data_IF_633154927798
#
_entry.id   IF_633154927798
#
_cell.length_a   1.000
_cell.length_b   1.000
_cell.length_c   1.000
_cell.angle_alpha   90.00
_cell.angle_beta   90.00
_cell.angle_gamma   90.00
#
_symmetry.space_group_name_H-M   'P 1'
#
loop_
_entity.id
_entity.type
_entity.pdbx_description
1 polymer ?
#
# COMPACT_ATOMS: atom_id res chain seq x y z
N UNK A 1 22.20 -29.59 -7.19
CA UNK A 1 22.55 -27.89 -6.40
C UNK A 1 20.71 -27.71 -5.71
N UNK A 2 20.03 -28.05 -4.55
CA UNK A 2 19.25 -28.47 -4.01
C UNK A 2 18.42 -27.04 -4.70
N UNK A 3 16.51 -27.29 -4.86
CA UNK A 3 15.37 -26.32 -5.20
C UNK A 3 16.08 -25.33 -4.37
N UNK A 4 15.94 -25.97 -2.84
CA UNK A 4 16.34 -24.69 -1.26
C UNK A 4 17.31 -23.79 -2.04
N UNK A 5 18.27 -23.69 -2.11
CA UNK A 5 19.36 -22.90 -2.12
C UNK A 5 19.14 -22.30 -3.68
N UNK A 6 18.51 -22.54 -4.43
CA UNK A 6 17.73 -21.62 -5.27
C UNK A 6 16.37 -20.68 -4.78
N UNK A 7 15.95 -20.75 -4.10
CA UNK A 7 15.01 -19.66 -3.61
C UNK A 7 15.32 -19.36 -2.65
N UNK A 8 16.40 -19.43 -1.50
CA UNK A 8 17.12 -18.91 -0.69
C UNK A 8 17.97 -17.70 -1.23
N UNK A 9 18.22 -18.07 -2.54
CA UNK A 9 18.93 -16.65 -3.53
C UNK A 9 18.30 -16.10 -3.81
N UNK A 10 17.12 -16.67 -4.40
CA UNK A 10 15.59 -15.66 -5.32
C UNK A 10 15.17 -14.88 -4.20
N UNK A 11 14.87 -15.15 -2.91
CA UNK A 11 14.95 -14.51 -2.04
C UNK A 11 15.72 -13.76 -1.42
N UNK A 12 16.93 -13.73 -1.43
CA UNK A 12 17.98 -12.84 -1.13
C UNK A 12 17.77 -11.64 -1.97
N UNK A 13 17.64 -12.04 -3.27
CA UNK A 13 17.91 -10.67 -4.08
C UNK A 13 16.71 -9.82 -4.58
N UNK A 14 15.73 -10.45 -3.81
CA UNK A 14 14.69 -9.46 -3.58
C UNK A 14 14.69 -8.87 -2.60
N UNK A 15 14.84 -9.35 -1.35
CA UNK A 15 15.23 -8.31 -0.32
C UNK A 15 16.36 -6.96 -0.87
N UNK A 16 17.23 -7.66 -1.25
CA UNK A 16 18.07 -6.85 -1.42
C UNK A 16 17.97 -5.61 -2.57
N UNK A 17 17.28 -5.81 -4.01
CA UNK A 17 16.36 -4.76 -4.80
C UNK A 17 15.17 -4.18 -3.62
N UNK A 18 14.35 -4.92 -2.74
CA UNK A 18 13.79 -3.68 -2.01
C UNK A 18 14.56 -2.59 -1.04
N UNK A 19 15.95 -3.24 -0.80
CA UNK A 19 16.22 -2.44 -0.30
C UNK A 19 17.09 -1.38 -0.82
N UNK A 20 17.74 -1.66 -2.15
CA UNK A 20 17.94 -0.56 -2.65
C UNK A 20 17.00 0.25 -3.06
N UNK A 21 15.93 0.16 -3.70
CA UNK A 21 14.92 1.17 -3.88
C UNK A 21 14.23 1.98 -2.57
N UNK A 22 14.52 1.29 -1.48
CA UNK A 22 14.23 2.27 0.03
C UNK A 22 15.32 3.21 -0.16
N UNK A 23 16.78 2.54 -0.40
CA UNK A 23 17.63 3.49 0.00
C UNK A 23 17.99 4.15 -0.96
N UNK A 24 17.69 4.05 -2.12
CA UNK A 24 17.38 5.27 -3.49
C UNK A 24 16.41 6.25 -2.88
N UNK A 25 15.23 5.69 -2.52
CA UNK A 25 13.92 7.07 -2.33
C UNK A 25 14.69 7.65 -0.23
N UNK A 26 15.25 7.33 0.16
CA UNK A 26 15.59 7.74 1.42
C UNK A 26 16.90 8.75 1.05
N UNK A 27 17.71 7.84 -0.22
CA UNK A 27 19.02 9.42 -0.67
C UNK A 27 18.00 10.46 -1.29
N UNK A 28 17.12 10.24 -2.30
CA UNK A 28 16.18 11.06 -3.04
C UNK A 28 15.59 12.22 -2.22
N UNK A 29 15.08 11.68 -1.08
CA UNK A 29 14.58 12.48 0.08
C UNK A 29 15.66 12.92 0.73
N UNK A 30 16.71 12.47 1.07
CA UNK A 30 17.93 13.35 1.82
C UNK A 30 18.75 14.15 1.46
N UNK A 31 18.43 13.99 -0.10
CA UNK A 31 19.17 15.11 -1.35
C UNK A 31 18.61 16.52 -1.38
N UNK A 32 17.09 16.03 -1.07
CA UNK A 32 16.07 17.07 -1.31
C UNK A 32 15.79 17.86 0.04
N UNK A 33 16.79 17.52 1.23
CA UNK A 33 16.64 18.11 2.35
C UNK A 33 17.74 18.95 2.13
N UNK A 34 19.18 18.77 1.45
CA UNK A 34 20.10 19.35 1.98
C UNK A 34 20.07 20.27 0.75
N UNK A 35 19.62 20.39 -0.74
CA UNK A 35 19.59 21.11 -1.76
C UNK A 35 18.02 21.56 -2.00
N UNK A 36 17.64 21.69 -0.87
CA UNK A 36 15.76 22.11 -1.23
C UNK A 36 15.64 22.53 -2.67
N UNK A 37 15.12 22.50 -4.02
CA UNK A 37 14.67 22.87 -4.60
C UNK A 37 13.57 24.57 -4.40
N UNK A 38 13.63 25.33 -4.93
CA UNK A 38 12.90 26.74 -4.41
C UNK A 38 11.02 26.32 -4.31
N UNK A 39 11.06 24.92 -4.45
CA UNK A 39 10.02 24.48 -4.15
C UNK A 39 9.43 23.02 -3.86
N UNK A 40 10.33 22.74 -2.55
CA UNK A 40 10.15 22.18 -1.72
C UNK A 40 9.02 21.44 -1.78
N UNK A 41 7.98 21.91 -1.34
CA UNK A 41 6.49 21.39 -1.17
C UNK A 41 6.04 20.61 -2.50
N UNK A 42 6.12 21.45 -3.72
CA UNK A 42 5.53 20.73 -4.90
C UNK A 42 6.49 19.48 -5.00
N UNK A 43 7.61 18.99 -4.59
CA UNK A 43 8.51 17.74 -4.64
C UNK A 43 8.07 16.96 -3.45
N UNK A 44 8.02 17.17 -2.37
CA UNK A 44 6.87 16.53 -1.22
C UNK A 44 5.92 16.12 -1.84
N UNK A 45 4.89 16.98 -1.97
CA UNK A 45 3.77 17.06 -2.66
C UNK A 45 3.80 15.88 -3.70
N UNK A 46 4.72 15.91 -4.87
CA UNK A 46 4.36 14.94 -5.89
C UNK A 46 4.86 13.09 -5.21
N UNK A 47 5.71 13.44 -4.40
CA UNK A 47 6.83 12.22 -4.12
C UNK A 47 5.39 11.45 -2.73
N UNK A 48 4.19 12.52 -2.42
CA UNK A 48 3.00 12.01 -1.46
C UNK A 48 2.29 11.38 -2.74
N UNK A 49 1.79 12.06 -3.90
CA UNK A 49 0.61 11.45 -4.60
C UNK A 49 1.03 9.99 -5.16
N UNK A 50 2.70 10.27 -5.51
CA UNK A 50 3.12 8.87 -6.00
C UNK A 50 2.67 7.47 -4.88
N UNK A 51 3.35 7.84 -4.04
CA UNK A 51 2.90 6.88 -2.38
C UNK A 51 1.69 6.56 -2.50
N UNK A 52 0.59 7.45 -2.45
CA UNK A 52 -0.69 7.15 -2.56
C UNK A 52 -1.30 6.05 -3.68
N UNK A 53 -0.80 6.71 -4.96
CA UNK A 53 -1.10 5.98 -6.17
C UNK A 53 -0.73 4.14 -6.09
N UNK A 54 0.86 4.22 -5.60
CA UNK A 54 1.38 2.79 -5.68
C UNK A 54 0.60 2.12 -4.04
N UNK A 55 0.33 3.00 -3.06
CA UNK A 55 -0.83 2.20 -2.22
C UNK A 55 -1.89 2.03 -2.91
N UNK A 56 -2.87 2.63 -3.26
CA UNK A 56 -4.26 2.47 -4.32
C UNK A 56 -3.74 1.36 -4.65
N UNK A 57 -3.01 0.99 -6.04
CA UNK A 57 -2.84 0.20 -6.63
C UNK A 57 -3.14 -1.18 -6.37
N UNK A 58 -2.21 -1.51 -5.13
CA UNK A 58 -2.37 -2.87 -3.85
C UNK A 58 -3.83 -2.67 -3.50
N UNK A 59 -4.19 -1.83 -3.12
CA UNK A 59 -5.15 -2.22 -2.30
C UNK A 59 -6.44 -2.04 -2.87
N UNK A 60 -6.33 -1.94 -4.19
CA UNK A 60 -7.15 -2.50 -5.48
C UNK A 60 -6.93 -3.43 -6.18
N UNK A 61 -5.84 -3.83 -6.14
CA UNK A 61 -5.22 -5.42 -6.83
C UNK A 61 -5.57 -6.46 -6.01
N UNK A 62 -5.15 -6.35 -4.57
CA UNK A 62 -4.96 -7.64 -3.39
C UNK A 62 -6.33 -8.45 -3.55
N UNK A 63 -7.32 -7.83 -3.49
CA UNK A 63 -8.94 -8.23 -3.13
C UNK A 63 -9.07 -9.51 -4.45
N UNK A 64 -8.65 -8.61 -5.47
CA UNK A 64 -8.67 -9.64 -7.06
C UNK A 64 -8.05 -10.93 -6.72
N UNK A 65 -6.78 -10.88 -6.30
CA UNK A 65 -6.10 -11.84 -6.39
C UNK A 65 -6.94 -12.75 -5.00
N UNK A 66 -7.38 -12.64 -3.80
CA UNK A 66 -7.80 -13.25 -3.12
C UNK A 66 -9.03 -13.87 -3.87
N UNK A 67 -9.93 -13.28 -4.88
CA UNK A 67 -11.11 -14.07 -5.21
C UNK A 67 -11.39 -15.48 -6.15
N UNK A 68 -9.41 -15.17 -6.88
CA UNK A 68 -8.96 -16.20 -7.68
C UNK A 68 -8.23 -16.81 -6.89
N UNK A 69 -7.67 -17.16 -5.79
CA UNK A 69 -6.93 -17.50 -4.65
C UNK A 69 -8.39 -18.62 -4.10
N UNK A 70 -9.53 -18.10 -3.88
CA UNK A 70 -10.31 -18.73 -2.89
C UNK A 70 -11.13 -20.45 -3.65
N UNK A 71 -10.35 -19.98 -5.13
CA UNK A 71 -10.86 -21.15 -6.34
C UNK A 71 -10.16 -22.05 -6.82
N UNK A 72 -9.03 -21.89 -5.93
CA UNK A 72 -7.29 -22.28 -5.96
C UNK A 72 -7.65 -23.63 -4.96
N UNK A 73 -7.57 -25.08 -5.26
CA UNK A 73 -7.28 -26.23 -4.51
C UNK A 73 -6.01 -25.77 -2.88
N UNK A 74 -6.08 -26.06 -2.34
CA UNK A 74 -4.80 -25.69 -0.85
C UNK A 74 -4.05 -26.62 -1.54
N UNK A 75 -2.65 -26.26 -1.63
CA UNK A 75 -1.70 -27.10 -1.60
C UNK A 75 -1.52 -27.55 -3.18
N UNK A 76 -2.45 -27.07 -4.09
CA UNK A 76 -1.94 -27.07 -5.63
C UNK A 76 -1.14 -25.66 -6.10
N UNK A 77 0.18 -25.89 -7.21
CA UNK A 77 0.59 -24.95 -7.28
C UNK A 77 -0.07 -23.66 -7.58
N UNK A 78 -1.29 -23.41 -8.32
CA UNK A 78 -1.98 -22.51 -8.09
C UNK A 78 -1.90 -21.58 -6.82
N UNK A 79 -2.64 -22.03 -6.06
CA UNK A 79 -2.57 -21.68 -4.22
C UNK A 79 -1.20 -20.66 -4.31
N UNK A 80 -0.46 -22.01 -4.08
CA UNK A 80 0.99 -22.23 -4.03
C UNK A 80 1.59 -20.12 -4.11
N UNK A 81 1.62 -20.42 -5.87
CA UNK A 81 1.60 -19.14 -6.39
C UNK A 81 1.18 -17.80 -5.99
N UNK A 82 -0.45 -18.09 -5.41
CA UNK A 82 -0.87 -16.95 -4.88
C UNK A 82 -0.50 -16.34 -4.09
N UNK A 83 -0.17 -17.54 -3.08
CA UNK A 83 0.40 -16.95 -1.59
C UNK A 83 1.65 -16.02 -1.79
N UNK A 84 2.58 -16.41 -2.92
CA UNK A 84 3.51 -15.76 -3.07
C UNK A 84 3.31 -14.31 -3.52
N UNK A 85 2.82 -14.09 -4.40
CA UNK A 85 1.94 -12.96 -4.97
C UNK A 85 1.43 -12.02 -3.79
N UNK A 86 0.76 -12.63 -3.39
CA UNK A 86 -0.31 -11.90 -2.14
C UNK A 86 0.71 -11.04 -0.91
N UNK A 87 2.01 -12.13 -0.95
CA UNK A 87 3.01 -11.59 0.45
C UNK A 87 3.44 -10.45 -0.11
N UNK A 88 3.92 -10.61 -1.55
CA UNK A 88 4.99 -9.62 -2.13
C UNK A 88 4.29 -8.45 -2.28
N UNK A 89 3.20 -8.32 -2.78
CA UNK A 89 2.35 -7.05 -2.72
C UNK A 89 1.92 -6.18 -1.76
N UNK A 90 1.90 -7.08 -0.87
CA UNK A 90 1.37 -6.41 0.25
C UNK A 90 2.49 -6.26 1.60
N UNK A 91 3.65 -7.27 1.53
CA UNK A 91 4.99 -6.49 2.70
C UNK A 91 6.09 -5.46 1.73
N UNK A 92 5.91 -5.76 0.13
CA UNK A 92 6.89 -4.99 -0.29
C UNK A 92 6.25 -3.88 -1.53
N UNK A 93 5.42 -3.77 -1.16
CA UNK A 93 5.02 -2.69 -2.60
C UNK A 93 3.56 -1.41 -0.99
N UNK A 94 2.48 -2.25 -0.64
CA UNK A 94 1.82 -1.67 0.05
C UNK A 94 2.41 -1.01 1.53
N UNK A 95 2.83 -1.85 2.12
CA UNK A 95 3.50 -1.30 3.18
C UNK A 95 4.08 -0.18 3.48
N UNK A 96 5.15 0.00 2.60
CA UNK A 96 6.46 1.48 2.13
C UNK A 96 5.18 1.90 1.91
N UNK A 97 4.44 1.66 0.83
CA UNK A 97 3.35 3.02 0.17
C UNK A 97 2.68 3.46 1.63
N UNK A 98 2.31 3.03 1.98
CA UNK A 98 1.63 3.31 3.57
C UNK A 98 1.98 4.13 4.09
N UNK A 99 3.32 3.40 4.53
CA UNK A 99 4.02 4.33 5.69
C UNK A 99 4.85 5.74 4.82
N UNK A 100 5.02 5.83 3.87
CA UNK A 100 5.75 7.18 2.96
C UNK A 100 4.44 7.69 2.62
N UNK A 101 3.47 7.28 2.20
CA UNK A 101 2.03 8.12 2.16
C UNK A 101 1.42 8.89 3.72
N UNK A 102 1.55 8.30 5.14
CA UNK A 102 1.69 8.86 6.40
C UNK A 102 2.09 9.92 6.50
N UNK A 103 3.95 9.57 6.52
CA UNK A 103 5.29 10.33 6.51
C UNK A 103 4.58 11.85 6.06
N UNK A 104 4.67 11.41 4.15
CA UNK A 104 4.49 12.56 3.59
C UNK A 104 3.66 13.45 4.04
N UNK A 105 2.19 12.65 3.94
CA UNK A 105 1.08 13.33 4.09
C UNK A 105 1.43 13.84 5.21
N UNK A 106 1.47 13.62 6.41
CA UNK A 106 1.61 15.11 7.93
C UNK A 106 2.65 15.53 7.96
N UNK A 107 3.52 15.51 7.04
CA UNK A 107 4.50 16.56 6.78
C UNK A 107 3.79 18.09 6.04
N UNK A 108 3.24 17.94 4.89
CA UNK A 108 2.62 18.39 4.09
C UNK A 108 1.09 19.01 4.97
N UNK A 109 0.12 18.55 6.25
CA UNK A 109 -0.66 18.59 6.69
C UNK A 109 0.08 19.91 7.79
N UNK A 110 0.97 19.66 8.50
CA UNK A 110 2.08 20.49 9.41
C UNK A 110 2.24 21.74 8.63
N UNK A 111 3.36 21.65 7.22
CA UNK A 111 4.04 22.51 7.10
C UNK A 111 3.09 23.83 6.04
N UNK A 112 2.32 22.86 5.23
CA UNK A 112 0.88 23.62 4.43
C UNK A 112 -0.11 24.10 5.20
N UNK A 113 -0.56 23.47 6.28
CA UNK A 113 -2.17 23.71 6.65
C UNK A 113 -1.78 24.05 8.09
N UNK A 114 -1.25 23.53 8.80
CA UNK A 114 -0.91 23.99 10.51
C UNK A 114 -2.06 22.84 10.63
N UNK A 115 -2.33 21.80 10.55
CA UNK A 115 -3.71 21.00 10.95
C UNK A 115 -4.60 21.42 10.77
N UNK A 116 -5.21 22.98 10.24
CA UNK A 116 -6.25 23.59 10.36
C UNK A 116 -6.91 23.31 9.05
N UNK A 117 -8.45 23.39 8.88
CA UNK A 117 -9.28 23.47 7.68
C UNK A 117 -10.43 21.76 8.41
N UNK A 118 -11.59 21.85 8.31
CA UNK A 118 -12.35 20.46 8.40
C UNK A 118 -12.43 19.90 7.58
N UNK A 119 -11.82 19.81 6.22
CA UNK A 119 -11.90 19.06 4.88
C UNK A 119 -10.46 18.08 5.15
N UNK A 120 -9.50 18.77 5.79
CA UNK A 120 -8.08 18.06 5.99
C UNK A 120 -8.46 17.06 7.25
N UNK A 121 -9.03 17.14 8.64
CA UNK A 121 -9.74 16.40 9.06
C UNK A 121 -10.70 15.22 9.06
N UNK A 122 -11.12 15.42 7.55
CA UNK A 122 -12.49 14.63 7.42
C UNK A 122 -11.62 13.51 6.29
N UNK A 123 -10.48 14.06 5.84
CA UNK A 123 -9.49 13.65 5.16
C UNK A 123 -8.58 12.24 5.67
N UNK A 124 -8.30 12.89 6.86
CA UNK A 124 -7.46 12.06 8.19
C UNK A 124 -8.51 10.91 8.26
N UNK A 125 -9.22 11.29 8.91
CA UNK A 125 -10.36 10.45 9.52
C UNK A 125 -10.69 8.91 7.97
N UNK A 126 -10.55 9.27 6.64
CA UNK A 126 -10.58 8.55 5.60
C UNK A 126 -9.49 7.73 5.33
N UNK A 127 -8.62 8.24 5.77
CA UNK A 127 -7.23 7.80 5.50
C UNK A 127 -6.94 6.84 6.62
N UNK A 128 -7.50 7.31 8.34
CA UNK A 128 -7.78 5.75 9.14
C UNK A 128 -8.75 4.81 8.61
N UNK A 129 -9.41 5.22 8.44
CA UNK A 129 -10.21 4.10 7.76
C UNK A 129 -9.68 3.24 6.79
N UNK A 130 -9.15 3.73 5.97
CA UNK A 130 -8.17 2.95 4.70
C UNK A 130 -7.37 2.51 4.97
N UNK A 131 -6.19 3.17 6.05
CA UNK A 131 -5.51 1.70 6.90
C UNK A 131 -6.55 0.93 7.55
N UNK A 132 -7.14 0.58 8.30
CA UNK A 132 -8.03 -0.36 8.58
C UNK A 132 -8.47 -1.22 7.53
N UNK A 133 -8.58 -0.86 6.65
CA UNK A 133 -9.12 -1.78 5.11
C UNK A 133 -7.66 -2.59 4.78
N UNK A 134 -6.33 -1.71 4.76
CA UNK A 134 -5.27 -2.56 4.37
C UNK A 134 -4.44 -3.56 5.65
N UNK A 135 -5.14 -3.25 7.09
CA UNK A 135 -4.63 -4.23 7.95
C UNK A 135 -5.40 -5.44 7.61
N UNK A 136 -6.38 -5.12 7.63
CA UNK A 136 -7.53 -6.50 7.26
C UNK A 136 -7.00 -7.05 6.01
N UNK A 137 -6.76 -6.36 4.91
CA UNK A 137 -6.29 -6.93 4.04
C UNK A 137 -4.76 -8.13 4.51
N UNK A 138 -3.99 -7.61 5.34
CA UNK A 138 -2.77 -8.11 5.79
C UNK A 138 -2.95 -9.31 6.53
N UNK A 139 -4.07 -8.99 7.21
CA UNK A 139 -4.55 -10.15 7.87
C UNK A 139 -5.29 -11.94 7.29
N UNK A 140 -5.62 -11.07 6.25
CA UNK A 140 -6.63 -11.96 5.03
C UNK A 140 -5.06 -12.55 4.25
N UNK A 141 -3.83 -11.78 3.92
CA UNK A 141 -2.70 -12.39 3.22
C UNK A 141 -2.07 -13.84 4.10
N UNK A 142 -2.34 -13.07 5.64
CA UNK A 142 -1.88 -14.32 6.49
C UNK A 142 -2.36 -15.76 6.78
N UNK A 143 -3.94 -15.55 6.53
CA UNK A 143 -5.16 -16.69 6.71
C UNK A 143 -5.09 -17.27 5.37
N UNK A 144 -5.25 -16.31 3.88
CA UNK A 144 -4.56 -17.39 2.87
C UNK A 144 -2.88 -18.61 2.91
N UNK A 145 -1.90 -17.78 3.22
CA UNK A 145 -0.98 -18.51 3.44
C UNK A 145 -1.15 -19.63 4.00
N UNK A 146 -1.67 -19.89 5.27
CA UNK A 146 -1.97 -20.67 6.30
C UNK A 146 -3.15 -21.39 5.99
N UNK A 147 -3.43 -21.31 4.61
CA UNK A 147 -4.95 -22.67 4.05
C UNK A 147 -6.20 -22.25 5.18
N UNK A 148 -6.16 -20.85 5.81
CA UNK A 148 -7.42 -20.45 6.25
C UNK A 148 -8.33 -19.49 6.29
N UNK A 149 -8.30 -19.37 4.65
CA UNK A 149 -9.57 -18.86 4.59
C UNK A 149 -10.80 -19.27 4.84
N UNK A 150 -11.59 -18.78 5.03
CA UNK A 150 -13.15 -18.92 5.40
C UNK A 150 -14.01 -18.27 4.72
N UNK A 151 -13.50 -16.73 3.85
CA UNK A 151 -14.58 -16.18 3.28
C UNK A 151 -14.52 -17.03 1.85
N UNK A 152 -15.62 -16.15 1.25
CA UNK A 152 -16.02 -16.88 -0.66
C UNK A 152 -15.48 -15.46 -1.26
N UNK A 153 -15.67 -16.25 -2.46
CA UNK A 153 -14.91 -15.34 -3.62
C UNK A 153 -15.79 -14.23 -3.92
N UNK A 154 -17.41 -13.91 -3.60
CA UNK A 154 -18.35 -13.26 -3.48
C UNK A 154 -17.55 -12.39 -2.29
N UNK A 155 -17.53 -12.73 -1.39
CA UNK A 155 -17.66 -11.42 -0.16
C UNK A 155 -16.28 -10.67 -0.49
N UNK A 156 -15.17 -10.99 -0.94
CA UNK A 156 -13.79 -10.67 -1.80
C UNK A 156 -14.36 -9.40 -2.27
N UNK A 157 -15.42 -10.16 -3.49
CA UNK A 157 -15.34 -9.23 -4.27
C UNK A 157 -16.28 -7.65 -3.83
N UNK A 158 -17.30 -7.91 -2.68
CA UNK A 158 -17.41 -6.58 -1.59
C UNK A 158 -16.36 -5.88 -1.20
N UNK A 159 -15.60 -6.44 -0.55
CA UNK A 159 -14.75 -5.70 0.04
C UNK A 159 -14.07 -4.97 -0.71
N UNK A 160 -13.95 -5.78 -1.74
CA UNK A 160 -13.11 -4.91 -3.20
C UNK A 160 -13.51 -3.17 -3.16
N UNK A 161 -14.67 -2.99 -3.11
CA UNK A 161 -15.28 -2.03 -3.38
C UNK A 161 -15.17 -0.64 -2.00
N UNK A 162 -14.59 -1.28 -0.77
CA UNK A 162 -14.43 -0.38 -0.01
C UNK A 162 -13.06 0.21 -0.20
N UNK A 163 -11.97 -0.22 -0.43
CA UNK A 163 -10.95 1.15 -0.91
C UNK A 163 -11.29 1.72 -1.33
N UNK A 164 -11.71 1.84 -2.58
CA UNK A 164 -12.80 2.78 -4.20
C UNK A 164 -13.47 3.30 -3.71
N UNK A 165 -14.47 3.09 -2.87
CA UNK A 165 -15.40 4.37 -2.31
C UNK A 165 -14.69 4.64 -1.39
N UNK A 166 -13.65 4.61 -0.45
CA UNK A 166 -12.93 5.59 0.40
C UNK A 166 -11.62 6.71 -0.35
N UNK A 167 -11.28 6.19 -1.47
CA UNK A 167 -10.65 6.74 -2.62
C UNK A 167 -10.99 7.69 -3.12
N UNK A 168 -12.47 7.90 -3.61
CA UNK A 168 -13.45 8.86 -4.05
C UNK A 168 -13.58 9.67 -3.25
N UNK A 169 -14.31 9.78 -1.74
CA UNK A 169 -14.17 10.42 -0.96
C UNK A 169 -13.37 11.04 -0.38
N UNK A 170 -11.73 10.56 -0.48
CA UNK A 170 -10.70 11.30 -0.04
C UNK A 170 -10.17 12.30 -1.30
N UNK A 171 -10.41 12.05 -2.56
CA UNK A 171 -10.24 12.84 -3.43
C UNK A 171 -10.91 14.34 -3.70
N UNK A 172 -12.61 13.96 -3.36
CA UNK A 172 -13.39 15.19 -3.29
C UNK A 172 -13.17 15.86 -2.04
N UNK A 173 -12.32 15.73 -1.16
CA UNK A 173 -12.23 16.02 0.22
C UNK A 173 -10.87 16.82 0.00
N UNK A 174 -9.63 16.93 -0.98
CA UNK A 174 -8.40 16.90 -1.21
C UNK A 174 -8.52 18.15 -2.36
N UNK A 175 -9.83 17.88 -3.57
CA UNK A 175 -9.71 18.51 -4.14
C UNK A 175 -10.88 19.92 -4.37
N UNK A 176 -12.05 19.32 -3.68
CA UNK A 176 -13.15 20.10 -3.80
C UNK A 176 -13.24 21.05 -2.09
N UNK A 177 -11.85 20.44 -1.20
CA UNK A 177 -12.10 21.30 0.24
C UNK A 177 -13.19 21.63 0.34
N UNK A 178 -14.41 20.95 0.94
CA UNK A 178 -15.83 21.57 1.30
C UNK A 178 -16.41 22.85 1.88
N UNK A 179 -15.19 22.40 2.92
CA UNK A 179 -15.39 23.11 4.84
C UNK A 179 -13.87 23.47 4.90
#
# INVERSE_FOLDING_TARGET
MSEKQTDETAGRRARMRAGIVLAVFALAAFLLILYPPGDLYLWVKALHILAVISWMAGLLYLPRLFVYHTDAPAGSVQSETFKVMEQRLYRTIMRPAMGLTWLLGLYLAWSVYGFQGGWLHAKLLLVILLSGVHEFYGRAVQAFAEDRNVRTGRQWRIWNEAPAALMILIVIMVVVKPF
#
